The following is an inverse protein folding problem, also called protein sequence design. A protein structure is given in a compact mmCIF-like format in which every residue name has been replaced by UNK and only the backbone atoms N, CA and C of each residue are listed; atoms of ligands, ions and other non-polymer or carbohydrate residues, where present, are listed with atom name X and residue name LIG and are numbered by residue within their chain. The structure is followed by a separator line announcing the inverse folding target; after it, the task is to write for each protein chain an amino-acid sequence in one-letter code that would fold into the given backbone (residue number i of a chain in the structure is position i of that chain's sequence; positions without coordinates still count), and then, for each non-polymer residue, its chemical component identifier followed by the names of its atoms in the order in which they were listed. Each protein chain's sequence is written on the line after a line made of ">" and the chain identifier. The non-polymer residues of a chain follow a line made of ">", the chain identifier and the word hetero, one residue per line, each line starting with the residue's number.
data_IF_628218080133
#
_entry.id   IF_628218080133
#
_cell.length_a   1.000
_cell.length_b   1.000
_cell.length_c   1.000
_cell.angle_alpha   90.00
_cell.angle_beta   90.00
_cell.angle_gamma   90.00
#
_symmetry.space_group_name_H-M   'P 1'
#
loop_
_entity.id
_entity.type
_entity.pdbx_description
1 polymer ?
#
# COMPACT_ATOMS: atom_id res chain seq x y z
N UNK A 1 16.45 -4.56 10.95
CA UNK A 1 15.52 -3.13 10.22
C UNK A 1 16.31 -2.06 9.63
N UNK A 2 16.53 -1.87 8.59
CA UNK A 2 16.79 -0.24 8.08
C UNK A 2 15.97 0.65 8.64
N UNK A 3 15.62 1.25 9.63
CA UNK A 3 14.97 2.15 10.22
C UNK A 3 14.11 2.63 9.40
N UNK A 4 14.06 3.22 8.22
CA UNK A 4 13.47 3.69 7.61
C UNK A 4 12.48 3.74 6.44
N UNK A 5 12.63 1.92 6.25
CA UNK A 5 12.06 1.46 5.19
C UNK A 5 10.72 -0.02 5.75
N UNK A 6 9.70 0.10 5.71
CA UNK A 6 8.57 -1.10 5.55
C UNK A 6 8.56 -1.26 4.71
N UNK A 7 8.46 -2.71 4.44
CA UNK A 7 8.53 -3.54 3.14
C UNK A 7 7.17 -4.94 3.37
N UNK A 8 6.42 -4.94 2.94
CA UNK A 8 5.48 -5.94 2.49
C UNK A 8 5.97 -6.87 1.55
N UNK A 9 5.33 -7.64 1.10
CA UNK A 9 6.02 -8.87 0.28
C UNK A 9 4.62 -9.91 0.20
N UNK A 10 3.96 -10.00 -0.98
CA UNK A 10 2.66 -11.02 -1.49
C UNK A 10 2.90 -11.25 -2.51
N UNK A 11 2.19 -12.74 -2.47
CA UNK A 11 2.06 -13.56 -3.93
C UNK A 11 1.10 -13.83 -4.06
N UNK A 12 0.56 -13.84 -5.62
CA UNK A 12 -0.85 -14.05 -5.99
C UNK A 12 -0.28 -14.31 -7.10
N UNK A 13 -1.25 -15.48 -7.76
CA UNK A 13 -1.30 -15.95 -9.04
C UNK A 13 -2.66 -15.51 -10.04
N UNK A 14 -3.33 -14.15 -9.57
CA UNK A 14 -4.41 -13.64 -10.47
C UNK A 14 -4.26 -12.07 -10.24
N UNK A 15 -4.61 -11.37 -11.35
CA UNK A 15 -4.53 -9.68 -11.38
C UNK A 15 -5.16 -9.31 -10.59
N UNK A 16 -5.11 -8.65 -9.56
CA UNK A 16 -5.96 -7.63 -9.09
C UNK A 16 -5.78 -6.12 -8.61
N UNK A 17 -6.83 -5.47 -9.61
CA UNK A 17 -6.88 -3.95 -9.09
C UNK A 17 -6.74 -3.70 -7.79
N UNK A 18 -7.26 -3.94 -6.82
CA UNK A 18 -7.35 -3.74 -5.00
C UNK A 18 -6.10 -3.99 -4.71
N UNK A 19 -5.00 -4.38 -5.34
CA UNK A 19 -3.36 -4.72 -4.46
C UNK A 19 -3.48 -3.41 -3.81
N UNK A 20 -3.20 -2.12 -4.54
CA UNK A 20 -2.66 -0.67 -3.60
C UNK A 20 -3.89 -0.57 -2.60
N UNK A 21 -5.43 -0.92 -2.27
CA UNK A 21 -6.25 -0.91 -1.11
C UNK A 21 -5.81 -1.43 -0.21
N UNK A 22 -5.37 -2.98 -0.41
CA UNK A 22 -5.26 -3.79 0.63
C UNK A 22 -3.55 -3.45 0.91
N UNK A 23 -2.78 -2.83 0.23
CA UNK A 23 -1.52 -2.68 0.64
C UNK A 23 -1.73 -1.43 1.91
N UNK A 24 -2.57 -0.49 1.14
CA UNK A 24 -2.74 0.48 2.19
C UNK A 24 -3.73 0.22 3.41
N UNK A 25 -4.35 -0.55 3.89
CA UNK A 25 -5.08 -2.01 4.88
C UNK A 25 -3.73 -2.36 5.66
N UNK A 26 -3.13 -3.17 5.36
CA UNK A 26 -1.78 -3.81 6.21
C UNK A 26 -1.27 -2.66 6.68
N UNK A 27 -0.69 -1.54 5.73
CA UNK A 27 0.47 -0.60 6.14
C UNK A 27 -0.36 0.20 7.45
N UNK A 28 -1.67 0.41 7.29
CA UNK A 28 -2.02 0.96 8.30
C UNK A 28 -2.61 0.43 9.74
N UNK A 29 -2.44 -1.03 10.05
CA UNK A 29 -2.44 -1.96 10.98
C UNK A 29 -1.27 -2.06 11.37
N UNK A 30 -0.32 -1.92 10.40
CA UNK A 30 1.51 -1.96 10.95
C UNK A 30 1.80 -0.59 12.07
N UNK A 31 1.32 0.52 11.00
CA UNK A 31 1.73 1.66 11.32
C UNK A 31 0.91 1.83 12.90
N UNK A 32 -0.44 1.46 13.26
CA UNK A 32 -0.73 1.53 14.26
C UNK A 32 0.24 1.10 15.40
N UNK A 33 0.63 -0.22 15.33
CA UNK A 33 1.76 -0.57 16.38
C UNK A 33 2.91 0.11 16.28
N UNK A 34 3.23 1.17 15.49
CA UNK A 34 4.55 1.83 15.61
C UNK A 34 3.85 3.26 16.34
N UNK A 35 2.87 3.62 16.05
CA UNK A 35 2.19 4.85 16.55
C UNK A 35 1.71 4.82 18.00
N UNK A 36 1.90 3.71 18.79
CA UNK A 36 1.31 3.12 19.96
C UNK A 36 2.06 4.12 20.37
N UNK A 37 1.53 5.30 21.52
CA UNK A 37 1.69 6.01 22.74
C UNK A 37 2.36 7.57 21.82
N UNK A 38 1.89 7.23 20.60
CA UNK A 38 2.69 8.59 20.01
C UNK A 38 1.40 9.39 19.48
N UNK A 39 1.47 10.78 19.67
CA UNK A 39 0.46 12.04 19.90
C UNK A 39 0.41 12.47 18.65
N UNK A 40 -0.16 11.63 17.67
CA UNK A 40 -0.32 12.28 16.16
C UNK A 40 -1.55 13.16 16.28
N UNK A 41 -2.14 13.73 17.10
CA UNK A 41 -3.46 14.58 17.18
C UNK A 41 -2.61 16.11 17.20
N UNK A 42 -1.30 15.87 17.51
CA UNK A 42 -0.09 17.10 18.01
C UNK A 42 0.44 17.47 17.14
N UNK A 43 0.92 18.84 17.53
CA UNK A 43 1.27 19.51 16.01
C UNK A 43 3.08 19.42 15.88
N UNK A 44 3.83 18.25 16.53
CA UNK A 44 5.21 17.40 16.40
C UNK A 44 4.44 16.39 15.23
N UNK A 45 5.61 16.79 14.03
CA UNK A 45 5.16 15.54 12.81
C UNK A 45 6.02 14.22 13.64
N UNK A 46 4.63 12.85 13.29
CA UNK A 46 5.59 11.73 14.07
C UNK A 46 6.01 10.91 12.34
N UNK A 47 7.04 10.57 12.33
CA UNK A 47 8.05 9.90 11.15
C UNK A 47 8.06 8.78 11.46
N UNK A 48 7.10 8.08 10.69
CA UNK A 48 6.63 6.40 9.86
C UNK A 48 7.72 5.98 8.99
N UNK A 49 7.99 5.09 9.18
CA UNK A 49 9.01 4.60 8.20
C UNK A 49 8.33 3.97 6.34
N UNK A 50 8.80 4.81 5.91
CA UNK A 50 8.48 4.93 4.18
C UNK A 50 7.86 3.04 3.75
N UNK A 51 6.72 2.92 3.27
CA UNK A 51 5.91 1.91 2.88
C UNK A 51 6.56 1.51 1.73
N UNK A 52 6.81 0.03 1.76
CA UNK A 52 6.82 -1.10 0.09
C UNK A 52 6.30 -1.95 -0.06
N UNK A 53 5.50 -1.75 -1.21
CA UNK A 53 5.11 -3.07 -1.30
C UNK A 53 4.93 -3.68 -2.49
N UNK A 54 5.87 -4.87 -1.94
CA UNK A 54 5.97 -5.49 -3.67
C UNK A 54 5.35 -6.63 -3.72
N UNK A 55 4.45 -7.20 -4.81
CA UNK A 55 3.61 -8.44 -5.08
C UNK A 55 3.84 -9.16 -6.30
N UNK A 56 4.90 -10.30 -6.03
CA UNK A 56 5.11 -11.41 -6.73
C UNK A 56 3.50 -11.95 -7.50
N UNK A 57 4.11 -11.93 -8.68
CA UNK A 57 2.76 -12.62 -9.17
C UNK A 57 3.13 -13.17 -10.44
N UNK A 58 2.46 -14.70 -10.44
CA UNK A 58 2.61 -15.94 -10.74
C UNK A 58 1.69 -16.33 -11.43
N UNK A 59 1.20 -15.93 -11.75
CA UNK A 59 -0.33 -15.85 -12.82
C UNK A 59 -0.48 -16.05 -14.10
N UNK A 60 -1.37 -16.77 -15.21
CA UNK A 60 -1.46 -16.99 -16.52
C UNK A 60 -1.26 -15.94 -17.68
N UNK A 61 -1.99 -14.95 -16.90
CA UNK A 61 -2.06 -13.61 -17.23
C UNK A 61 -0.72 -13.03 -17.63
N UNK A 62 -0.74 -12.50 -19.07
CA UNK A 62 0.33 -11.79 -19.38
C UNK A 62 0.43 -10.24 -18.86
N UNK A 63 1.45 -9.76 -17.94
CA UNK A 63 1.13 -8.61 -17.46
C UNK A 63 2.31 -7.82 -17.87
N UNK A 64 3.42 -8.04 -18.36
CA UNK A 64 4.62 -7.53 -18.45
C UNK A 64 5.48 -8.30 -17.53
N UNK A 65 7.07 -7.42 -17.67
CA UNK A 65 8.06 -7.46 -16.58
C UNK A 65 7.69 -7.06 -15.07
N UNK A 66 6.75 -5.92 -15.07
CA UNK A 66 6.77 -4.96 -14.00
C UNK A 66 5.11 -4.06 -13.92
N UNK A 67 4.60 -4.32 -13.17
CA UNK A 67 3.12 -3.76 -13.29
C UNK A 67 3.29 -2.67 -11.95
N UNK A 68 2.50 -1.46 -12.56
CA UNK A 68 2.57 -0.35 -11.20
C UNK A 68 1.48 -0.69 -11.04
N UNK A 69 0.95 -0.58 -9.78
CA UNK A 69 -0.70 -0.25 -9.70
C UNK A 69 -1.15 0.95 -8.69
N UNK A 70 -1.51 1.96 -8.76
CA UNK A 70 -1.80 3.28 -8.21
C UNK A 70 -2.89 2.98 -6.99
N UNK A 71 -2.76 3.33 -6.11
CA UNK A 71 -4.24 3.77 -5.14
C UNK A 71 -4.79 4.46 -5.33
N UNK A 72 -4.60 5.80 -6.22
CA UNK A 72 -5.01 7.38 -6.75
C UNK A 72 -6.44 5.93 -7.98
N UNK A 73 -6.06 5.30 -8.48
CA UNK A 73 -6.80 4.83 -9.59
C UNK A 73 -8.20 4.01 -8.72
N UNK A 74 -8.40 3.73 -7.57
CA UNK A 74 -9.58 3.07 -7.06
C UNK A 74 -10.46 4.77 -6.38
N UNK A 75 -10.01 5.71 -6.85
CA UNK A 75 -10.79 6.53 -6.25
C UNK A 75 -12.09 7.46 -7.36
N UNK A 76 -13.17 7.49 -7.12
CA UNK A 76 -14.17 8.03 -7.64
C UNK A 76 -13.78 9.38 -8.18
N UNK A 77 -13.81 9.65 -9.54
CA UNK A 77 -13.30 11.12 -10.37
C UNK A 77 -15.19 11.41 -10.44
N UNK A 78 -15.73 12.84 -9.90
CA UNK A 78 -16.78 13.38 -10.14
C UNK A 78 -17.41 13.80 -11.79
N UNK A 79 -16.59 13.06 -12.43
CA UNK A 79 -17.49 13.31 -14.06
C UNK A 79 -17.76 11.58 -14.54
N UNK A 80 -17.46 10.59 -14.36
CA UNK A 80 -18.53 9.57 -14.55
C UNK A 80 -20.02 9.20 -13.99
N UNK A 81 -20.61 10.33 -14.50
CA UNK A 81 -22.11 10.06 -14.92
C UNK A 81 -22.02 9.95 -15.92
N UNK A 82 -23.16 8.75 -16.19
CA UNK A 82 -23.90 8.05 -17.30
C UNK A 82 -24.46 8.84 -18.24
#
# INVERSE_FOLDING_TARGET
>A
LIRDILSLYEHQSTMNPNLPVRGLLYFADMFRGILHGKHIYGTKLVSLPTPVYIVFYNGDQEIGEEKWLKLSDAFIHGNEQS
#
